data_IF_542223128229
#
_entry.id   IF_542223128229
#
_cell.length_a   1.000
_cell.length_b   1.000
_cell.length_c   1.000
_cell.angle_alpha   90.00
_cell.angle_beta   90.00
_cell.angle_gamma   90.00
#
_symmetry.space_group_name_H-M   'P 1'
#
loop_
_entity.id
_entity.type
_entity.pdbx_description
1 polymer ?
#
# COMPACT_ATOMS: atom_id res chain seq x y z
N UNK A 1 -33.24 -36.49 22.15
CA UNK A 1 -34.75 -35.62 21.72
C UNK A 1 -34.52 -34.83 22.99
N UNK A 2 -34.57 -33.34 22.57
CA UNK A 2 -34.14 -32.10 22.04
C UNK A 2 -33.81 -31.10 21.92
N UNK A 3 -33.01 -30.57 20.24
CA UNK A 3 -31.86 -29.51 20.19
C UNK A 3 -31.92 -28.76 21.41
N UNK A 4 -30.55 -28.07 21.41
CA UNK A 4 -30.20 -26.62 22.21
C UNK A 4 -29.17 -25.92 21.53
N UNK A 5 -29.92 -25.87 19.92
CA UNK A 5 -29.10 -25.36 18.91
C UNK A 5 -29.99 -23.89 18.35
N UNK A 6 -30.92 -22.88 19.09
CA UNK A 6 -31.37 -21.63 18.84
C UNK A 6 -30.43 -20.78 18.97
N UNK A 7 -29.67 -20.36 18.39
CA UNK A 7 -28.67 -19.04 18.76
C UNK A 7 -29.89 -17.80 18.35
N UNK A 8 -30.49 -17.27 19.47
CA UNK A 8 -31.41 -16.37 18.84
C UNK A 8 -31.32 -15.31 18.07
N UNK A 9 -31.77 -15.14 16.77
CA UNK A 9 -31.72 -13.49 16.33
C UNK A 9 -32.69 -13.10 16.71
N UNK A 10 -32.50 -12.68 18.46
CA UNK A 10 -33.75 -12.08 18.84
C UNK A 10 -33.23 -10.24 18.67
N UNK A 11 -33.32 -9.35 18.27
CA UNK A 11 -33.83 -7.90 17.26
C UNK A 11 -32.06 -7.17 17.11
N UNK A 12 -31.94 -7.15 15.78
CA UNK A 12 -31.21 -6.36 15.30
C UNK A 12 -32.08 -5.22 15.20
N UNK A 13 -31.61 -4.24 16.37
CA UNK A 13 -32.56 -2.88 16.53
C UNK A 13 -31.27 -2.21 16.14
N UNK A 14 -31.21 -1.27 14.38
CA UNK A 14 -30.70 -0.50 14.06
C UNK A 14 -30.34 1.17 15.52
N UNK A 15 -29.18 1.66 14.54
CA UNK A 15 -28.91 2.86 15.35
C UNK A 15 -29.79 3.57 15.66
N UNK A 16 -29.84 4.42 16.88
CA UNK A 16 -30.99 5.51 16.73
C UNK A 16 -30.55 6.68 16.67
N UNK A 17 -30.54 7.81 15.79
CA UNK A 17 -30.55 8.60 15.29
C UNK A 17 -29.69 9.98 15.90
N UNK A 18 -29.11 10.11 17.24
CA UNK A 18 -28.68 10.68 18.21
C UNK A 18 -27.28 9.95 18.22
N UNK A 19 -27.00 8.33 18.53
CA UNK A 19 -26.14 7.66 18.52
C UNK A 19 -25.52 7.67 16.88
N UNK A 20 -26.09 7.75 15.64
CA UNK A 20 -25.58 7.95 14.30
C UNK A 20 -24.88 9.31 14.60
N UNK A 21 -25.57 10.78 14.43
CA UNK A 21 -24.79 11.58 14.55
C UNK A 21 -23.40 11.65 15.47
N UNK A 22 -23.59 11.08 16.64
CA UNK A 22 -22.48 11.24 17.43
C UNK A 22 -21.18 10.67 17.00
N UNK A 23 -21.70 9.23 16.87
CA UNK A 23 -20.82 8.52 16.16
C UNK A 23 -19.69 8.77 14.63
N UNK A 24 -21.04 9.23 13.67
CA UNK A 24 -20.36 10.42 12.87
C UNK A 24 -19.62 11.23 12.92
N UNK A 25 -19.48 11.94 14.50
CA UNK A 25 -18.78 13.78 14.56
C UNK A 25 -17.56 12.58 15.16
N UNK A 26 -17.39 11.21 15.77
CA UNK A 26 -16.58 11.08 16.58
C UNK A 26 -15.57 10.24 15.25
N UNK A 27 -16.21 9.88 14.54
CA UNK A 27 -15.54 8.66 13.61
C UNK A 27 -15.34 9.33 12.40
N UNK A 28 -16.14 10.13 11.84
CA UNK A 28 -15.74 10.95 10.84
C UNK A 28 -16.96 9.95 9.60
N UNK A 29 -17.12 10.36 8.41
CA UNK A 29 -17.84 9.55 7.42
C UNK A 29 -16.65 8.19 6.83
N UNK A 30 -17.17 7.44 7.37
CA UNK A 30 -17.04 6.02 6.26
C UNK A 30 -16.65 6.02 5.06
N UNK A 31 -15.58 6.90 4.64
CA UNK A 31 -15.52 7.34 3.20
C UNK A 31 -13.53 6.34 3.40
N UNK A 32 -13.63 5.82 2.12
CA UNK A 32 -11.83 5.93 1.72
C UNK A 32 -11.29 7.07 1.03
N UNK A 33 -10.22 7.33 2.23
CA UNK A 33 -9.25 8.43 2.15
C UNK A 33 -9.20 9.17 0.36
N UNK A 34 -9.79 10.15 0.00
CA UNK A 34 -9.58 10.63 -1.46
C UNK A 34 -7.96 10.48 -1.29
N UNK A 35 -7.29 9.45 -1.78
CA UNK A 35 -5.29 9.56 -2.29
C UNK A 35 -5.75 10.97 -3.10
N UNK A 36 -5.18 11.91 -3.32
CA UNK A 36 -4.48 12.35 -3.97
C UNK A 36 -3.41 12.05 -4.52
N UNK A 37 -3.37 12.36 -5.87
CA UNK A 37 -2.59 11.69 -6.76
C UNK A 37 -1.32 12.08 -6.98
N UNK A 38 -0.51 10.68 -5.91
CA UNK A 38 0.62 11.46 -5.35
C UNK A 38 1.87 11.52 -6.90
N UNK A 39 2.16 12.91 -6.59
CA UNK A 39 3.18 12.49 -7.86
C UNK A 39 3.77 12.05 -8.37
N UNK A 40 4.22 11.81 -8.99
CA UNK A 40 5.33 9.94 -9.21
C UNK A 40 6.27 10.85 -9.21
N UNK A 41 7.09 11.60 -9.25
CA UNK A 41 8.35 12.28 -8.73
C UNK A 41 8.64 12.10 -7.58
N UNK A 42 7.52 11.77 -6.14
CA UNK A 42 7.65 11.83 -5.03
C UNK A 42 7.59 10.41 -4.49
N UNK A 43 6.71 9.20 -5.27
CA UNK A 43 6.95 8.09 -5.30
C UNK A 43 8.47 7.74 -5.54
N UNK A 44 8.76 8.06 -6.67
CA UNK A 44 10.42 7.64 -7.14
C UNK A 44 11.49 8.34 -6.02
N UNK A 45 11.43 9.24 -5.58
CA UNK A 45 12.00 9.54 -4.41
C UNK A 45 12.28 9.09 -3.30
N UNK A 46 10.66 8.56 -3.09
CA UNK A 46 10.84 7.39 -1.63
C UNK A 46 11.09 6.17 -2.07
N UNK A 47 11.12 5.80 -3.35
CA UNK A 47 11.71 4.57 -3.24
C UNK A 47 13.17 4.50 -3.38
N UNK A 48 13.99 5.90 -4.03
CA UNK A 48 15.24 5.55 -3.66
C UNK A 48 15.82 6.11 -2.61
N UNK A 49 15.31 6.81 -1.58
CA UNK A 49 15.28 6.71 -0.13
C UNK A 49 14.96 5.68 0.45
N UNK A 50 14.78 4.89 -0.03
CA UNK A 50 14.72 2.88 0.51
C UNK A 50 15.98 2.44 1.31
N UNK A 51 16.14 2.08 2.77
CA UNK A 51 17.76 1.68 3.12
C UNK A 51 18.24 0.79 1.91
N UNK A 52 17.30 -0.12 1.62
CA UNK A 52 17.83 -1.56 1.01
C UNK A 52 18.05 -1.07 -0.45
N UNK A 53 17.41 0.24 -1.47
CA UNK A 53 18.14 0.73 -2.08
C UNK A 53 19.05 1.37 -2.33
N UNK A 54 19.30 1.74 -1.08
CA UNK A 54 20.70 2.85 -1.11
C UNK A 54 21.86 1.75 -0.62
N UNK A 55 21.50 0.67 0.45
CA UNK A 55 22.71 -0.39 0.18
C UNK A 55 23.42 -0.67 -1.10
N UNK A 56 22.12 -1.35 -2.22
CA UNK A 56 22.31 -1.89 -3.37
C UNK A 56 23.05 -1.25 -4.54
N UNK A 57 22.33 -0.01 -4.18
CA UNK A 57 23.33 1.48 -4.81
C UNK A 57 24.91 1.99 -4.77
N UNK A 58 25.14 1.35 -2.91
CA UNK A 58 26.22 1.25 -2.15
C UNK A 58 27.62 0.26 -2.79
N UNK A 59 26.61 -0.91 -3.25
CA UNK A 59 27.18 -2.15 -3.61
C UNK A 59 27.45 -1.84 -4.62
N UNK A 60 26.63 -1.53 -5.77
CA UNK A 60 27.35 -1.57 -7.39
C UNK A 60 28.28 -0.22 -7.37
N UNK A 61 28.35 0.76 -6.79
CA UNK A 61 29.17 1.66 -6.39
C UNK A 61 30.75 0.80 -6.16
N UNK A 62 30.92 -0.05 -5.14
CA UNK A 62 31.60 -0.62 -4.57
C UNK A 62 32.35 -2.03 -6.05
N UNK A 63 31.48 -2.49 -6.69
CA UNK A 63 31.78 -2.72 -7.68
C UNK A 63 32.45 -1.94 -8.59
N UNK A 64 31.79 -1.31 -9.12
CA UNK A 64 32.24 0.49 -10.42
C UNK A 64 33.71 0.36 -9.57
N UNK A 65 33.93 0.26 -8.54
CA UNK A 65 35.55 1.11 -8.35
C UNK A 65 36.27 -0.12 -7.99
N UNK A 66 35.85 -1.77 -8.21
CA UNK A 66 36.80 -2.73 -7.93
C UNK A 66 36.82 -3.17 -9.74
N UNK A 67 36.75 -2.41 -10.75
CA UNK A 67 36.45 -2.52 -11.87
C UNK A 67 35.86 -3.50 -12.33
N UNK A 68 34.74 -4.31 -11.70
CA UNK A 68 33.71 -5.28 -12.28
C UNK A 68 32.43 -4.48 -13.11
N UNK A 69 32.80 -3.93 -13.86
CA UNK A 69 31.99 -3.42 -14.68
C UNK A 69 30.30 -4.18 -14.87
N UNK A 70 30.84 -5.56 -15.25
CA UNK A 70 29.56 -6.42 -15.59
C UNK A 70 28.78 -6.89 -14.49
N UNK A 71 29.42 -6.96 -13.21
CA UNK A 71 28.20 -7.29 -11.88
C UNK A 71 28.02 -5.95 -11.56
N UNK A 72 28.53 -4.82 -11.59
CA UNK A 72 28.11 -3.35 -11.43
C UNK A 72 26.77 -3.15 -12.40
N UNK A 73 26.75 -3.79 -13.53
CA UNK A 73 25.69 -3.52 -14.59
C UNK A 73 24.40 -4.38 -14.38
N UNK A 74 24.96 -5.80 -13.76
CA UNK A 74 23.32 -6.88 -13.54
C UNK A 74 22.95 -6.17 -12.10
N UNK A 75 23.52 -6.09 -11.46
CA UNK A 75 23.17 -5.04 -10.27
C UNK A 75 21.77 -4.56 -10.91
N UNK A 76 22.73 -3.40 -11.47
CA UNK A 76 21.90 -2.07 -11.56
C UNK A 76 20.81 -2.63 -12.80
N UNK A 77 20.73 -3.55 -13.68
CA UNK A 77 19.87 -4.01 -14.30
C UNK A 77 18.68 -4.49 -13.36
N UNK A 78 18.93 -5.65 -11.90
CA UNK A 78 18.06 -5.68 -11.62
C UNK A 78 17.17 -4.99 -10.40
N UNK A 79 17.72 -4.16 -9.79
CA UNK A 79 17.59 -2.74 -9.15
C UNK A 79 16.50 -2.46 -10.50
N UNK A 80 16.64 -1.85 -11.26
CA UNK A 80 15.66 -1.13 -12.03
C UNK A 80 14.44 -1.80 -12.82
N UNK A 81 14.64 -3.50 -13.00
CA UNK A 81 13.33 -3.96 -12.66
C UNK A 81 12.60 -4.44 -12.05
N UNK A 82 13.41 -4.18 -10.46
CA UNK A 82 12.14 -4.85 -9.16
C UNK A 82 11.66 -3.32 -9.11
N UNK A 83 12.53 -2.24 -9.20
CA UNK A 83 11.43 -0.88 -9.55
C UNK A 83 10.65 -0.70 -10.11
N UNK A 84 10.79 -1.26 -11.22
CA UNK A 84 9.51 -1.06 -12.24
C UNK A 84 8.49 -1.69 -11.71
N UNK A 85 8.36 -2.83 -11.45
CA UNK A 85 7.90 -4.07 -11.21
C UNK A 85 7.04 -3.36 -9.65
N UNK A 86 7.25 -3.04 -8.81
CA UNK A 86 7.12 -2.20 -7.56
C UNK A 86 6.57 -0.54 -7.77
N UNK A 87 6.81 -0.04 -8.94
CA UNK A 87 5.75 0.90 -9.09
C UNK A 87 4.82 0.09 -10.47
N UNK A 88 4.63 -0.50 -11.34
CA UNK A 88 3.20 -1.21 -11.20
C UNK A 88 2.67 -2.14 -10.20
N UNK A 89 3.08 -2.60 -9.50
CA UNK A 89 2.36 -3.26 -7.82
C UNK A 89 1.44 -2.30 -7.58
N UNK A 90 2.46 -0.58 -7.46
CA UNK A 90 1.78 0.12 -6.56
C UNK A 90 0.47 0.98 -7.66
N UNK A 91 0.67 1.01 -8.38
CA UNK A 91 -0.61 1.92 -9.25
C UNK A 91 -1.51 0.51 -9.98
N UNK A 92 -1.35 -1.00 -9.77
CA UNK A 92 -2.50 -1.67 -10.12
C UNK A 92 -3.49 -1.76 -8.48
N UNK A 93 -2.74 -1.40 -7.26
CA UNK A 93 -3.22 -1.56 -5.75
C UNK A 93 -4.12 -0.14 -6.03
N UNK A 94 -3.70 1.22 -6.16
CA UNK A 94 -4.45 2.59 -6.35
C UNK A 94 -5.82 1.78 -7.26
N UNK A 95 -5.75 1.51 -8.07
CA UNK A 95 -6.74 1.22 -8.82
C UNK A 95 -7.69 0.92 -9.02
N UNK A 96 -7.53 -0.40 -7.86
CA UNK A 96 -8.43 -1.53 -7.22
C UNK A 96 -9.18 -0.96 -6.02
N UNK A 97 -8.53 -0.06 -5.23
CA UNK A 97 -8.91 0.89 -4.20
C UNK A 97 -10.06 1.47 -5.30
N UNK A 98 -9.48 2.28 -5.99
CA UNK A 98 -10.42 3.29 -7.18
C UNK A 98 -11.50 2.70 -7.39
N UNK A 99 -11.70 1.39 -8.06
CA UNK A 99 -12.52 0.58 -8.06
C UNK A 99 -13.43 0.06 -7.24
N UNK A 100 -13.41 -0.19 -5.87
CA UNK A 100 -14.15 -0.28 -5.04
C UNK A 100 -15.10 0.90 -4.13
N UNK A 101 -15.20 2.04 -4.62
CA UNK A 101 -15.37 3.62 -4.47
C UNK A 101 -16.46 3.72 -4.90
N UNK A 102 -17.12 3.11 -5.48
CA UNK A 102 -18.39 2.97 -6.20
C UNK A 102 -19.11 1.72 -5.92
#
# INVERSE_FOLDING_TARGET
>A
MNDQTGGSIESITGLSEDEAQKRLKTEGYNELPSQKKQNIFIIFLHVLLEPMLLLLLGAGLIYILLGEKQDALMLLFFVFVVVGITFYQQRKTERALEALKN
#
